data_IF_974945963020
#
_entry.id   IF_974945963020
#
_cell.length_a   1.000
_cell.length_b   1.000
_cell.length_c   1.000
_cell.angle_alpha   90.00
_cell.angle_beta   90.00
_cell.angle_gamma   90.00
#
_symmetry.space_group_name_H-M   'P 1'
#
loop_
_entity.id
_entity.type
_entity.pdbx_description
1 polymer ?
#
# COMPACT_ATOMS: atom_id res chain seq x y z
N UNK A 1 28.52 -24.83 53.10
CA UNK A 1 28.65 -25.25 51.66
C UNK A 1 27.16 -24.78 50.65
N UNK A 2 26.36 -23.82 51.16
CA UNK A 2 24.87 -23.50 50.95
C UNK A 2 24.87 -21.71 49.94
N UNK A 3 25.68 -21.30 50.16
CA UNK A 3 25.24 -19.75 49.23
C UNK A 3 25.80 -19.82 47.96
N UNK A 4 26.16 -20.71 46.92
CA UNK A 4 26.29 -20.92 46.06
C UNK A 4 25.03 -21.08 45.15
N UNK A 5 24.41 -22.48 45.62
CA UNK A 5 22.92 -22.69 44.77
C UNK A 5 22.27 -21.05 44.63
N UNK A 6 22.33 -20.50 45.52
CA UNK A 6 21.18 -19.62 45.38
C UNK A 6 21.52 -18.86 44.62
N UNK A 7 22.84 -18.27 44.12
CA UNK A 7 23.38 -17.22 43.41
C UNK A 7 22.79 -17.66 42.06
N UNK A 8 22.88 -19.07 41.46
CA UNK A 8 22.74 -19.47 40.57
C UNK A 8 20.96 -19.78 39.92
N UNK A 9 20.52 -19.98 40.90
CA UNK A 9 19.00 -19.86 40.70
C UNK A 9 18.72 -18.33 40.38
N UNK A 10 19.21 -17.57 40.88
CA UNK A 10 19.04 -16.18 40.66
C UNK A 10 19.11 -15.20 39.28
N UNK A 11 20.14 -16.22 38.93
CA UNK A 11 20.79 -15.86 37.41
C UNK A 11 19.68 -16.48 36.16
N UNK A 12 19.63 -17.76 36.87
CA UNK A 12 18.56 -18.17 35.78
C UNK A 12 16.98 -17.38 35.59
N UNK A 13 16.31 -17.51 36.66
CA UNK A 13 15.02 -16.73 36.60
C UNK A 13 15.44 -15.14 35.86
N UNK A 14 16.56 -14.59 36.46
CA UNK A 14 17.09 -13.61 34.91
C UNK A 14 16.61 -13.82 33.97
N UNK A 15 17.46 -14.53 33.25
CA UNK A 15 17.60 -14.98 31.89
C UNK A 15 16.21 -15.48 31.54
N UNK A 16 15.50 -16.14 32.19
CA UNK A 16 14.11 -16.74 31.74
C UNK A 16 13.06 -15.33 32.03
N UNK A 17 12.97 -14.35 32.72
CA UNK A 17 12.13 -12.66 32.20
C UNK A 17 12.75 -12.01 31.15
N UNK A 18 13.52 -12.08 30.66
CA UNK A 18 14.18 -12.07 28.94
C UNK A 18 13.46 -12.21 28.16
N UNK A 19 14.07 -13.75 28.39
CA UNK A 19 12.95 -14.19 26.99
C UNK A 19 11.85 -14.27 26.76
N UNK A 20 10.88 -13.90 27.70
CA UNK A 20 9.56 -13.79 27.88
C UNK A 20 9.21 -12.33 27.33
N UNK A 21 10.08 -11.65 27.31
CA UNK A 21 10.13 -9.96 26.86
C UNK A 21 10.28 -9.97 25.69
N UNK A 22 10.61 -10.97 24.59
CA UNK A 22 11.18 -11.35 23.40
C UNK A 22 10.51 -11.76 22.19
N UNK A 23 9.17 -12.52 23.20
CA UNK A 23 8.19 -13.20 22.00
C UNK A 23 6.99 -12.34 21.52
N UNK A 24 6.91 -11.56 20.67
CA UNK A 24 5.99 -10.58 20.25
C UNK A 24 6.48 -10.98 18.38
N UNK A 25 7.48 -11.28 18.33
CA UNK A 25 8.53 -11.12 16.90
C UNK A 25 8.08 -11.88 15.36
N UNK A 26 7.03 -12.70 15.47
CA UNK A 26 6.49 -13.42 14.33
C UNK A 26 5.86 -12.96 13.46
N UNK A 27 4.59 -11.88 14.03
CA UNK A 27 3.11 -11.38 13.00
C UNK A 27 4.00 -10.10 12.68
N UNK A 28 4.72 -9.04 12.97
CA UNK A 28 5.21 -8.06 12.76
C UNK A 28 6.34 -7.68 11.51
N UNK A 29 6.95 -8.70 11.24
CA UNK A 29 7.94 -8.78 9.96
C UNK A 29 6.89 -9.33 9.30
N UNK A 30 6.43 -10.21 8.87
CA UNK A 30 5.35 -10.43 6.97
C UNK A 30 4.41 -9.35 7.23
N UNK A 31 3.72 -8.76 8.60
CA UNK A 31 3.08 -7.43 7.70
C UNK A 31 3.42 -6.49 7.38
N UNK A 32 5.02 -6.35 8.04
CA UNK A 32 5.89 -5.31 7.28
C UNK A 32 6.13 -5.50 6.00
N UNK A 33 6.60 -6.43 5.77
CA UNK A 33 7.12 -6.92 3.97
C UNK A 33 6.07 -6.94 3.67
N UNK A 34 4.88 -6.91 3.54
CA UNK A 34 3.53 -6.71 2.52
C UNK A 34 2.98 -5.59 2.59
N UNK A 35 2.98 -4.63 3.44
CA UNK A 35 2.76 -2.86 3.36
C UNK A 35 3.93 -2.52 2.76
N UNK A 36 5.04 -3.03 2.14
CA UNK A 36 6.20 -2.09 1.35
C UNK A 36 5.89 -2.53 0.02
N UNK A 37 5.42 -3.57 0.01
CA UNK A 37 4.85 -4.05 -1.79
C UNK A 37 4.39 -2.59 -2.52
N UNK A 38 4.86 -2.33 -3.74
CA UNK A 38 4.74 -1.60 -4.62
C UNK A 38 3.34 -1.71 -4.70
N UNK A 39 2.36 -1.06 -4.51
CA UNK A 39 0.82 -1.00 -5.11
C UNK A 39 0.19 -0.21 -5.41
N UNK A 40 -0.81 -0.34 -6.36
CA UNK A 40 -1.52 1.20 -6.07
C UNK A 40 -3.54 0.34 -5.73
N UNK A 41 -3.47 1.73 -4.36
CA UNK A 41 -4.78 1.46 -3.08
C UNK A 41 -5.66 2.71 -4.47
N UNK A 42 -7.07 2.02 -3.79
CA UNK A 42 -7.67 2.95 -4.87
C UNK A 42 -8.50 3.19 -3.62
N UNK A 43 -9.35 4.50 -3.18
CA UNK A 43 -9.66 4.63 -2.27
C UNK A 43 -11.47 5.72 -2.58
N UNK A 44 -12.12 5.19 -1.58
CA UNK A 44 -13.31 6.51 -1.95
C UNK A 44 -13.27 7.83 -3.24
N UNK A 45 -11.85 8.53 -2.99
CA UNK A 45 -11.53 9.56 -2.98
C UNK A 45 -10.29 10.38 -4.03
N UNK A 46 -9.46 8.67 -3.73
CA UNK A 46 -8.17 9.08 -4.28
C UNK A 46 -7.47 7.63 -4.72
N UNK A 47 -6.72 8.20 -5.57
CA UNK A 47 -5.77 6.87 -6.06
C UNK A 47 -4.46 6.98 -5.62
N UNK A 48 -3.74 6.46 -4.63
CA UNK A 48 -2.39 6.37 -3.92
C UNK A 48 -1.66 5.06 -4.68
N UNK A 49 -0.55 5.85 -5.20
CA UNK A 49 0.44 4.51 -5.83
C UNK A 49 1.32 4.78 -4.69
N UNK A 50 1.81 3.59 -4.27
CA UNK A 50 3.23 3.29 -3.38
C UNK A 50 4.62 2.84 -3.93
N UNK A 51 5.45 2.86 -3.64
CA UNK A 51 6.31 1.87 -4.30
C UNK A 51 8.05 2.53 -3.44
N UNK A 52 8.25 1.93 -2.52
CA UNK A 52 9.10 2.12 -1.34
C UNK A 52 10.94 1.66 -2.76
N UNK A 53 11.50 2.72 -2.61
CA UNK A 53 12.27 3.86 -1.67
C UNK A 53 11.43 5.48 -2.23
N UNK A 54 11.06 5.32 -3.33
CA UNK A 54 10.40 6.30 -3.62
C UNK A 54 9.08 7.13 -3.15
N UNK A 55 8.78 8.29 -3.32
CA UNK A 55 7.47 8.80 -2.35
C UNK A 55 6.23 8.38 -2.76
N UNK A 56 5.66 8.79 -2.12
CA UNK A 56 4.00 8.27 -2.58
C UNK A 56 3.36 8.75 -3.60
N UNK A 57 2.77 8.62 -4.75
CA UNK A 57 2.03 9.71 -5.04
C UNK A 57 0.50 9.46 -5.40
N UNK A 58 -0.49 10.53 -5.19
CA UNK A 58 -1.93 10.46 -5.17
C UNK A 58 -2.12 11.71 -6.44
N UNK A 59 -3.13 10.53 -7.19
CA UNK A 59 -4.27 11.00 -8.44
C UNK A 59 -5.21 11.04 -7.71
N UNK A 60 -5.78 12.54 -7.72
CA UNK A 60 -7.16 12.96 -7.31
C UNK A 60 -8.23 12.64 -8.45
N UNK A 61 -9.67 12.94 -8.12
CA UNK A 61 -10.53 13.16 -9.19
C UNK A 61 -10.44 14.10 -10.35
N UNK A 62 -9.86 14.93 -10.36
CA UNK A 62 -9.90 16.24 -11.16
C UNK A 62 -8.62 16.26 -11.90
N UNK A 63 -8.09 15.13 -12.08
CA UNK A 63 -6.68 14.79 -12.65
C UNK A 63 -5.32 15.49 -11.54
N UNK A 64 -5.81 15.79 -10.79
CA UNK A 64 -4.21 16.74 -10.25
C UNK A 64 -3.33 15.60 -9.75
N UNK A 65 -2.17 15.89 -9.77
CA UNK A 65 -1.40 14.43 -9.24
C UNK A 65 -0.28 15.12 -8.13
N UNK A 66 -0.07 14.87 -6.90
CA UNK A 66 0.72 14.94 -5.82
C UNK A 66 1.98 14.11 -5.90
N UNK A 67 2.64 13.98 -5.37
CA UNK A 67 3.78 13.64 -4.81
C UNK A 67 4.15 13.58 -3.23
N UNK A 68 4.15 13.33 -2.31
CA UNK A 68 4.03 13.19 -0.94
C UNK A 68 2.45 14.58 -0.66
N UNK A 69 3.17 15.59 -0.40
CA UNK A 69 2.63 16.66 0.11
C UNK A 69 2.31 18.02 -1.21
N UNK A 70 3.35 17.88 -2.11
CA UNK A 70 3.45 18.56 -3.35
C UNK A 70 2.80 18.14 -4.59
N UNK A 71 1.93 19.42 -5.09
CA UNK A 71 0.91 19.04 -5.70
C UNK A 71 1.97 19.52 -7.63
N UNK A 72 2.29 18.75 -8.23
CA UNK A 72 2.57 18.89 -9.48
C UNK A 72 1.58 19.48 -10.70
N UNK A 73 2.46 20.77 -10.93
CA UNK A 73 1.44 21.33 -12.35
C UNK A 73 1.48 20.07 -13.62
N UNK A 74 0.85 20.19 -13.96
CA UNK A 74 0.32 19.07 -15.13
C UNK A 74 -0.15 20.06 -16.10
N UNK A 75 0.03 19.78 -17.79
CA UNK A 75 -0.65 20.50 -18.46
C UNK A 75 -2.22 19.94 -18.83
N UNK A 76 -2.81 20.57 -19.15
CA UNK A 76 -4.61 19.89 -18.92
C UNK A 76 -4.61 18.73 -20.10
N UNK A 77 -4.37 18.36 -20.86
CA UNK A 77 -3.68 16.96 -21.81
C UNK A 77 -3.69 15.62 -20.45
N UNK A 78 -2.47 15.94 -19.72
CA UNK A 78 -2.06 14.96 -18.75
C UNK A 78 -3.00 14.91 -17.58
N UNK A 79 -3.17 16.12 -17.08
CA UNK A 79 -4.73 15.80 -16.35
C UNK A 79 -5.88 15.42 -16.92
N UNK A 80 -6.25 15.17 -18.23
CA UNK A 80 -7.71 14.56 -18.62
C UNK A 80 -7.25 12.99 -18.49
N UNK A 81 -5.79 12.54 -18.91
CA UNK A 81 -5.31 11.14 -18.59
C UNK A 81 -5.59 10.50 -17.12
N UNK A 82 -5.17 11.54 -16.44
CA UNK A 82 -4.91 10.58 -14.66
C UNK A 82 -6.40 10.83 -14.56
N UNK A 83 -7.19 11.73 -15.03
CA UNK A 83 -9.07 11.54 -14.40
C UNK A 83 -9.48 10.46 -15.59
N UNK A 84 -8.93 10.12 -16.55
CA UNK A 84 -9.71 8.70 -16.98
C UNK A 84 -9.25 7.85 -16.64
N UNK A 85 -7.42 7.71 -15.73
CA UNK A 85 -7.45 6.68 -15.38
C UNK A 85 -7.68 6.35 -14.03
N UNK A 86 -8.43 7.76 -13.27
CA UNK A 86 -8.80 7.40 -11.97
C UNK A 86 -10.59 6.82 -12.44
N UNK A 87 -11.39 7.58 -13.15
CA UNK A 87 -12.60 6.77 -13.20
C UNK A 87 -12.46 5.28 -13.73
N UNK A 88 -11.54 5.02 -14.41
CA UNK A 88 -11.27 3.64 -14.82
C UNK A 88 -11.21 2.60 -13.50
N UNK A 89 -10.39 3.29 -12.25
CA UNK A 89 -10.23 2.85 -11.66
C UNK A 89 -11.17 2.89 -10.42
N UNK A 90 -11.79 3.82 -10.18
CA UNK A 90 -13.10 4.03 -9.05
C UNK A 90 -14.08 3.10 -10.18
N UNK A 91 -14.74 2.98 -10.81
CA UNK A 91 -15.38 1.75 -11.55
C UNK A 91 -15.17 0.15 -11.27
N UNK A 92 -13.69 -0.26 -11.55
CA UNK A 92 -13.52 -1.43 -10.94
C UNK A 92 -13.59 -1.69 -9.92
N UNK A 93 -12.78 -0.52 -9.10
CA UNK A 93 -12.93 -1.02 -7.58
C UNK A 93 -14.44 -1.13 -6.83
N UNK A 94 -15.19 -0.68 -7.52
CA UNK A 94 -16.72 -0.64 -6.83
C UNK A 94 -17.26 -2.11 -7.23
N UNK A 95 -17.07 -2.28 -8.73
CA UNK A 95 -17.52 -3.69 -9.04
C UNK A 95 -16.78 -4.97 -8.29
N UNK A 96 -15.68 -4.69 -7.72
CA UNK A 96 -14.63 -5.16 -6.97
C UNK A 96 -15.54 -5.50 -5.66
N UNK A 97 -16.10 -4.53 -4.89
CA UNK A 97 -16.57 -4.24 -3.67
C UNK A 97 -17.76 -4.50 -3.46
N UNK A 98 -18.73 -4.44 -4.77
CA UNK A 98 -20.04 -5.11 -4.52
C UNK A 98 -20.29 -7.02 -4.68
N UNK A 99 -19.35 -7.37 -4.86
CA UNK A 99 -19.36 -8.86 -5.24
C UNK A 99 -18.02 -9.36 -3.91
N UNK A 100 -17.54 -8.44 -3.18
CA UNK A 100 -16.53 -8.78 -1.66
C UNK A 100 -17.26 -9.17 -0.53
N UNK A 101 -17.15 -10.41 -0.13
CA UNK A 101 -17.51 -10.52 0.90
C UNK A 101 -17.74 -9.38 2.01
N UNK A 102 -17.97 -9.49 3.16
CA UNK A 102 -17.93 -8.36 3.66
C UNK A 102 -17.39 -8.63 5.78
N UNK A 103 -16.36 -7.56 5.27
CA UNK A 103 -15.12 -7.57 6.15
C UNK A 103 -15.10 -6.65 7.29
N UNK A 104 -15.41 -7.00 8.59
CA UNK A 104 -14.90 -6.21 9.62
C UNK A 104 -13.74 -5.44 9.99
N UNK A 105 -12.87 -6.29 9.51
CA UNK A 105 -11.53 -4.94 9.49
C UNK A 105 -10.94 -4.53 8.10
N UNK A 106 -12.15 -4.35 7.48
CA UNK A 106 -12.22 -3.10 6.29
C UNK A 106 -10.74 -3.59 5.03
N UNK A 107 -10.24 -4.89 5.37
CA UNK A 107 -8.98 -5.14 4.40
C UNK A 107 -9.31 -4.85 3.10
N UNK A 108 -8.62 -4.54 2.18
CA UNK A 108 -8.30 -4.22 1.04
C UNK A 108 -8.41 -5.37 0.14
N UNK A 109 -9.42 -5.62 -0.88
CA UNK A 109 -9.63 -6.59 -1.83
C UNK A 109 -8.82 -6.39 -3.40
N UNK A 110 -8.00 -7.08 -3.81
CA UNK A 110 -7.10 -7.08 -4.82
C UNK A 110 -7.52 -7.12 -6.12
N UNK A 111 -7.92 -6.66 -7.17
CA UNK A 111 -8.47 -6.91 -8.45
C UNK A 111 -7.21 -6.56 -9.61
N UNK A 112 -8.20 -7.19 -10.37
CA UNK A 112 -7.13 -7.63 -11.82
C UNK A 112 -7.39 -6.40 -13.09
N UNK A 113 -6.73 -5.68 -13.46
CA UNK A 113 -7.03 -4.48 -14.57
C UNK A 113 -7.62 -5.04 -15.59
N UNK A 114 -8.64 -4.02 -16.11
CA UNK A 114 -9.08 -4.41 -17.47
C UNK A 114 -8.33 -3.87 -18.87
N UNK A 115 -8.88 -4.13 -19.86
CA UNK A 115 -8.05 -3.43 -20.90
C UNK A 115 -8.08 -2.35 -20.80
N UNK A 116 -9.17 -1.38 -20.58
CA UNK A 116 -9.24 0.32 -20.58
C UNK A 116 -8.61 0.62 -19.31
N UNK A 117 -8.05 -0.20 -18.02
CA UNK A 117 -7.23 0.52 -17.15
C UNK A 117 -5.76 0.22 -17.86
N UNK A 118 -5.51 -1.10 -18.56
CA UNK A 118 -4.04 -1.50 -18.99
C UNK A 118 -3.46 -0.42 -19.97
N UNK A 119 -5.05 0.26 -20.74
CA UNK A 119 -4.48 1.39 -21.92
C UNK A 119 -3.94 2.67 -21.09
N UNK A 120 -5.10 2.69 -20.52
CA UNK A 120 -4.98 3.94 -19.47
C UNK A 120 -3.26 4.43 -18.48
N UNK A 121 -2.95 3.50 -18.14
CA UNK A 121 -1.88 3.28 -17.66
C UNK A 121 -0.65 3.29 -18.41
N UNK A 122 -0.34 2.40 -19.48
CA UNK A 122 0.39 2.66 -19.96
C UNK A 122 0.61 4.30 -21.33
N UNK A 123 -0.31 4.99 -21.45
CA UNK A 123 -0.84 6.34 -22.08
C UNK A 123 -0.16 7.62 -20.61
N UNK A 124 -1.18 6.98 -19.14
CA UNK A 124 0.35 8.36 -18.03
C UNK A 124 1.49 7.61 -17.60
N UNK A 125 1.85 6.53 -18.08
CA UNK A 125 3.03 6.28 -17.59
C UNK A 125 3.92 6.56 -18.64
N UNK A 126 3.50 6.82 -19.76
CA UNK A 126 4.46 7.00 -21.49
C UNK A 126 4.45 8.59 -21.42
N UNK A 127 3.61 9.39 -21.01
CA UNK A 127 2.96 10.56 -21.29
C UNK A 127 3.18 11.74 -19.60
N UNK A 128 3.81 11.56 -18.79
CA UNK A 128 3.79 11.95 -16.76
C UNK A 128 5.23 11.36 -17.02
N UNK A 129 6.22 11.70 -16.97
CA UNK A 129 7.92 10.80 -16.34
C UNK A 129 7.83 10.49 -14.41
N UNK A 130 6.94 11.45 -14.42
CA UNK A 130 6.84 11.84 -12.57
C UNK A 130 6.40 10.41 -12.02
N UNK A 131 5.86 9.48 -13.38
CA UNK A 131 5.11 8.22 -12.44
C UNK A 131 5.88 7.27 -12.73
N UNK A 132 6.95 7.02 -13.96
CA UNK A 132 7.61 5.91 -14.04
C UNK A 132 8.34 5.26 -12.86
N UNK A 133 8.39 6.31 -12.30
CA UNK A 133 9.05 4.95 -10.47
C UNK A 133 7.88 4.21 -9.77
N UNK A 134 6.42 4.74 -10.75
CA UNK A 134 5.36 3.38 -9.45
C UNK A 134 4.99 2.48 -10.47
N UNK A 135 5.97 1.91 -11.95
CA UNK A 135 5.07 1.39 -13.23
C UNK A 135 4.76 -0.05 -12.48
N UNK A 136 6.24 -0.59 -11.70
CA UNK A 136 5.47 -1.58 -11.04
C UNK A 136 4.25 -1.87 -9.55
N UNK A 137 4.25 -0.55 -9.21
CA UNK A 137 2.48 -0.50 -8.09
C UNK A 137 1.73 -1.17 -8.56
N UNK A 138 1.49 -1.06 -10.39
CA UNK A 138 0.33 -1.03 -11.34
C UNK A 138 -0.04 -2.90 -11.55
N UNK A 139 0.64 -3.68 -11.30
CA UNK A 139 1.16 -5.00 -11.08
C UNK A 139 0.11 -5.76 -9.47
N UNK A 140 -0.09 -4.63 -8.73
CA UNK A 140 -0.70 -4.88 -7.65
C UNK A 140 -1.89 -3.78 -7.39
N UNK A 141 -3.12 -3.89 -7.71
CA UNK A 141 -4.49 -3.07 -7.77
C UNK A 141 -4.81 -3.64 -6.60
N UNK A 142 -5.12 -2.45 -5.61
CA UNK A 142 -6.08 -3.02 -4.13
C UNK A 142 -7.17 -1.73 -4.14
N UNK A 143 -8.69 -2.40 -4.15
CA UNK A 143 -9.90 -1.90 -4.00
C UNK A 143 -9.94 -1.51 -1.86
N UNK A 144 -9.76 -0.63 -1.94
CA UNK A 144 -10.08 -0.15 -0.52
C UNK A 144 -11.25 -0.11 -0.36
N UNK A 145 -11.93 -0.62 1.06
CA UNK A 145 -13.15 -0.60 1.23
C UNK A 145 -13.88 0.92 2.07
N UNK A 146 -12.60 1.65 2.13
CA UNK A 146 -13.18 3.05 2.83
C UNK A 146 -12.94 4.27 2.02
#
# INVERSE_FOLDING_TARGET
MKKTLFAWFSLLSLCLLLAACGGRGGETTSSRAERSKPRVAVDSMNVMLRRAPAANATIGPDGSLRIDDIELPLPAAQRTELQQLFMHLQMQRQRTLETAAPDPNMRSVGFAPTPEITEAQAAVLRDIPSLQPYRDSFGNLQAERR
#
